data_IF_705411850701
#
_entry.id   IF_705411850701
#
_cell.length_a   1.000
_cell.length_b   1.000
_cell.length_c   1.000
_cell.angle_alpha   90.00
_cell.angle_beta   90.00
_cell.angle_gamma   90.00
#
_symmetry.space_group_name_H-M   'P 1'
#
loop_
_entity.id
_entity.type
_entity.pdbx_description
1 polymer ?
#
# COMPACT_ATOMS: atom_id res chain seq x y z
N UNK A 1 5.35 4.50 -13.35
CA UNK A 1 4.74 3.82 -12.87
C UNK A 1 3.45 4.46 -12.26
N UNK A 2 3.13 5.88 -12.31
CA UNK A 2 2.19 6.38 -11.72
C UNK A 2 1.30 6.38 -12.95
N UNK A 3 1.41 6.25 -13.97
CA UNK A 3 0.40 5.62 -15.73
C UNK A 3 0.09 4.26 -15.31
N UNK A 4 -0.07 3.52 -13.90
CA UNK A 4 -0.62 2.11 -14.31
C UNK A 4 -0.90 2.50 -12.98
N UNK A 5 -1.79 3.73 -12.15
CA UNK A 5 -2.41 3.52 -11.06
C UNK A 5 -4.21 3.69 -11.57
N UNK A 6 -4.89 2.77 -11.05
CA UNK A 6 -6.43 2.52 -11.00
C UNK A 6 -7.19 4.11 -11.20
N UNK A 7 -6.25 4.82 -10.45
CA UNK A 7 -7.21 6.76 -10.70
C UNK A 7 -6.46 7.10 -11.85
N UNK A 8 -5.95 6.32 -12.77
CA UNK A 8 -5.19 7.52 -13.60
C UNK A 8 -5.78 7.11 -14.85
N UNK A 9 -6.17 7.90 -15.72
CA UNK A 9 -6.60 8.01 -17.48
C UNK A 9 -5.89 7.21 -18.26
N UNK A 10 -4.57 6.18 -17.75
CA UNK A 10 -3.96 5.54 -18.63
C UNK A 10 -3.81 4.08 -18.52
N UNK A 11 -5.29 3.44 -17.60
CA UNK A 11 -5.37 1.82 -17.43
C UNK A 11 -6.44 1.54 -18.59
N UNK A 12 -6.44 0.68 -19.16
CA UNK A 12 -7.44 -0.25 -19.47
C UNK A 12 -8.60 -0.12 -18.97
N UNK A 13 -9.69 -0.75 -19.08
CA UNK A 13 -11.16 -0.62 -18.34
C UNK A 13 -10.86 -2.41 -17.87
N UNK A 14 -10.13 -3.20 -18.76
CA UNK A 14 -10.30 -4.65 -18.10
C UNK A 14 -9.67 -4.69 -16.57
N UNK A 15 -8.19 -3.96 -16.42
CA UNK A 15 -7.21 -4.15 -15.49
C UNK A 15 -7.70 -3.56 -14.13
N UNK A 16 -8.72 -2.47 -14.61
CA UNK A 16 -9.06 -1.84 -13.47
C UNK A 16 -10.32 -2.69 -12.79
N UNK A 17 -11.49 -3.36 -13.82
CA UNK A 17 -12.07 -4.33 -13.48
C UNK A 17 -11.33 -5.70 -12.73
N UNK A 18 -10.51 -6.19 -13.00
CA UNK A 18 -9.80 -7.02 -11.93
C UNK A 18 -9.29 -6.72 -10.74
N UNK A 19 -8.51 -5.31 -10.55
CA UNK A 19 -8.61 -4.88 -9.23
C UNK A 19 -10.10 -4.68 -8.53
N UNK A 20 -11.29 -4.08 -8.94
CA UNK A 20 -12.67 -4.29 -8.56
C UNK A 20 -12.81 -5.48 -8.34
N UNK A 21 -12.54 -6.62 -8.84
CA UNK A 21 -13.08 -7.82 -8.32
C UNK A 21 -12.41 -8.41 -7.18
N UNK A 22 -11.26 -7.70 -7.19
CA UNK A 22 -10.07 -8.37 -6.21
C UNK A 22 -10.25 -7.35 -4.80
N UNK A 23 -10.60 -6.63 -4.79
CA UNK A 23 -11.20 -5.85 -4.01
C UNK A 23 -12.53 -6.21 -3.33
N UNK A 24 -13.67 -6.68 -3.96
CA UNK A 24 -14.56 -7.18 -3.47
C UNK A 24 -15.00 -8.80 -3.08
N UNK A 25 -13.89 -9.39 -3.04
CA UNK A 25 -13.18 -10.38 -2.78
C UNK A 25 -13.20 -10.17 -1.28
N UNK A 26 -12.12 -9.17 -1.22
CA UNK A 26 -11.60 -8.79 0.24
C UNK A 26 -12.51 -8.00 1.16
N UNK A 27 -12.76 -7.11 0.73
CA UNK A 27 -14.20 -7.16 1.13
C UNK A 27 -15.90 -7.44 1.48
N UNK A 28 -15.70 -8.65 0.87
CA UNK A 28 -17.03 -9.99 1.48
C UNK A 28 -16.12 -10.42 2.39
N UNK A 29 -14.34 -11.01 2.40
CA UNK A 29 -13.91 -11.50 3.64
C UNK A 29 -14.15 -10.80 4.53
N UNK A 30 -13.88 -9.33 4.73
CA UNK A 30 -13.92 -8.68 5.50
C UNK A 30 -14.97 -8.76 6.40
N UNK A 31 -16.41 -8.40 5.77
CA UNK A 31 -17.68 -8.72 6.52
C UNK A 31 -17.86 -9.98 6.76
N UNK A 32 -17.87 -10.95 6.31
CA UNK A 32 -17.67 -12.25 6.72
C UNK A 32 -16.63 -12.75 7.74
N UNK A 33 -15.84 -12.50 7.80
CA UNK A 33 -14.15 -12.89 8.86
C UNK A 33 -13.96 -11.86 9.19
N UNK A 34 -14.22 -11.13 9.39
CA UNK A 34 -13.17 -9.63 10.26
C UNK A 34 -11.69 -9.43 9.82
N UNK A 35 -11.73 -9.83 8.38
CA UNK A 35 -10.34 -9.74 8.06
C UNK A 35 -10.09 -8.31 8.06
N UNK A 36 -9.23 -7.85 8.70
CA UNK A 36 -7.98 -6.54 9.17
C UNK A 36 -7.02 -6.51 8.24
N UNK A 37 -6.07 -7.37 7.97
CA UNK A 37 -4.86 -6.91 7.73
C UNK A 37 -4.56 -8.00 6.75
N UNK A 38 -4.21 -7.54 5.26
CA UNK A 38 -3.77 -8.49 4.39
C UNK A 38 -2.31 -8.33 4.31
N UNK A 39 -1.34 -9.24 3.90
CA UNK A 39 -0.32 -9.16 3.50
C UNK A 39 0.03 -9.41 2.11
N UNK A 40 0.69 -8.92 0.89
CA UNK A 40 0.72 -8.84 -0.37
C UNK A 40 2.31 -9.14 -0.22
N UNK A 41 2.55 -9.87 -1.24
CA UNK A 41 4.24 -10.54 -1.37
C UNK A 41 4.23 -11.13 -2.63
N UNK A 42 5.89 -11.12 -2.99
CA UNK A 42 5.49 -11.99 -4.34
C UNK A 42 6.62 -13.12 -3.94
N UNK A 43 7.00 -14.17 -5.48
CA UNK A 43 7.96 -15.14 -5.00
C UNK A 43 9.35 -14.32 -5.71
N UNK A 44 9.01 -13.93 -6.42
CA UNK A 44 10.54 -12.90 -6.99
C UNK A 44 10.20 -11.28 -6.61
N UNK A 45 11.42 -10.82 -6.91
CA UNK A 45 11.68 -9.20 -7.05
C UNK A 45 10.92 -8.70 -8.28
N UNK A 46 10.59 -7.79 -8.71
CA UNK A 46 10.04 -7.28 -9.38
C UNK A 46 8.65 -7.71 -10.22
N UNK A 47 7.87 -8.81 -9.45
CA UNK A 47 7.08 -9.27 -10.11
C UNK A 47 5.07 -8.80 -9.95
N UNK A 48 5.72 -7.36 -9.38
CA UNK A 48 4.29 -6.64 -9.39
C UNK A 48 3.95 -6.23 -7.79
N UNK A 49 4.37 -6.49 -7.12
CA UNK A 49 4.05 -6.85 -5.39
C UNK A 49 3.59 -5.18 -5.17
N UNK A 50 4.20 -4.52 -5.15
CA UNK A 50 3.85 -2.74 -5.01
C UNK A 50 3.10 -2.25 -6.01
N UNK A 51 2.73 -2.35 -6.98
CA UNK A 51 1.42 -1.89 -8.08
C UNK A 51 0.30 -2.53 -7.72
N UNK A 52 0.67 -3.99 -7.16
CA UNK A 52 -0.89 -4.63 -7.16
C UNK A 52 -1.34 -4.14 -5.56
N UNK A 53 -0.45 -4.07 -4.59
CA UNK A 53 -0.84 -3.47 -3.21
C UNK A 53 -1.38 -1.91 -3.26
N UNK A 54 -0.72 -1.27 -3.95
CA UNK A 54 -1.13 0.14 -4.43
C UNK A 54 -2.17 0.39 -4.78
N UNK A 55 -2.43 -0.20 -6.16
CA UNK A 55 -4.10 -0.35 -6.93
C UNK A 55 -4.94 -0.94 -5.86
N UNK A 56 -4.95 -2.18 -5.60
CA UNK A 56 -5.69 -2.56 -4.47
C UNK A 56 -6.51 -1.02 -3.33
N UNK A 57 -5.20 -1.29 -2.67
CA UNK A 57 -5.66 0.15 -1.65
C UNK A 57 -6.17 1.02 -2.27
N UNK A 58 -5.85 1.79 -3.34
CA UNK A 58 -7.06 2.87 -4.05
C UNK A 58 -8.12 2.56 -4.69
N UNK A 59 -8.35 0.80 -4.90
CA UNK A 59 -9.63 0.21 -5.29
C UNK A 59 -10.45 0.29 -4.06
N UNK A 60 -9.78 0.22 -2.91
CA UNK A 60 -10.84 0.06 -2.08
C UNK A 60 -11.20 1.79 -1.06
N UNK A 61 -10.28 2.14 -1.35
CA UNK A 61 -10.65 3.35 -0.80
C UNK A 61 -11.32 4.23 -1.78
N UNK A 62 -11.10 4.51 -2.76
CA UNK A 62 -11.63 5.15 -4.01
C UNK A 62 -13.07 4.71 -4.47
N UNK A 63 -13.10 3.27 -4.51
CA UNK A 63 -14.41 2.86 -4.82
C UNK A 63 -15.37 2.24 -4.32
N UNK A 64 -14.81 1.63 -2.99
CA UNK A 64 -15.83 1.24 -1.87
C UNK A 64 -15.71 2.02 -0.73
N UNK A 65 -15.05 2.98 -0.73
CA UNK A 65 -15.31 3.98 0.35
C UNK A 65 -14.28 3.80 1.74
N UNK A 66 -13.66 2.72 1.50
CA UNK A 66 -13.14 1.98 2.90
C UNK A 66 -12.16 2.53 3.32
N UNK A 67 -11.93 3.23 4.97
CA UNK A 67 -10.66 3.47 5.00
C UNK A 67 -9.40 2.50 5.20
N UNK A 68 -8.35 2.69 4.51
CA UNK A 68 -7.45 1.85 3.99
C UNK A 68 -6.30 2.58 4.57
N UNK A 69 -5.22 1.43 5.36
CA UNK A 69 -3.82 2.32 5.36
C UNK A 69 -2.90 1.07 4.71
N UNK A 70 -1.94 1.64 3.90
CA UNK A 70 -0.77 0.97 3.29
C UNK A 70 -0.05 0.99 3.57
N UNK A 71 0.85 0.18 4.44
CA UNK A 71 2.15 0.01 5.08
C UNK A 71 3.31 -0.88 3.89
N UNK A 72 4.20 0.08 3.43
CA UNK A 72 5.43 -0.34 2.53
C UNK A 72 6.58 -0.86 3.48
N UNK A 73 6.43 -2.54 4.25
CA UNK A 73 6.89 -3.13 4.78
C UNK A 73 8.12 -3.81 4.05
N UNK A 74 8.54 -3.44 2.77
CA UNK A 74 9.81 -3.48 2.03
C UNK A 74 10.80 -2.84 2.29
N UNK A 75 11.40 -3.35 3.54
CA UNK A 75 12.60 -2.11 4.42
C UNK A 75 13.96 -2.07 3.46
N UNK A 76 13.88 -2.89 2.59
CA UNK A 76 15.38 -3.40 2.09
C UNK A 76 15.44 -2.61 0.43
N UNK A 77 14.35 -2.37 0.02
CA UNK A 77 13.95 -1.94 -1.25
C UNK A 77 12.64 -1.17 -1.45
N UNK A 78 11.88 -0.05 -0.42
CA UNK A 78 11.06 0.67 -0.38
C UNK A 78 10.69 1.32 -1.78
N UNK A 79 9.32 1.11 -2.28
CA UNK A 79 9.24 1.54 -3.40
C UNK A 79 7.56 2.47 -3.33
N UNK A 80 6.95 2.67 -2.27
CA UNK A 80 5.31 2.75 -2.58
C UNK A 80 5.68 4.56 -2.33
N UNK A 81 7.03 4.75 -1.44
CA UNK A 81 6.73 6.29 -1.95
C UNK A 81 7.30 6.97 -3.28
N UNK A 82 7.68 6.13 -4.39
CA UNK A 82 8.03 6.37 -5.22
C UNK A 82 6.93 6.77 -6.60
N UNK A 83 5.82 5.44 -5.94
CA UNK A 83 4.47 5.50 -6.50
C UNK A 83 4.04 6.30 -6.58
N UNK A 84 3.53 7.48 -5.17
CA UNK A 84 3.13 8.75 -5.09
C UNK A 84 4.23 9.74 -4.86
N UNK A 85 5.43 9.73 -5.10
CA UNK A 85 6.01 10.64 -5.18
C UNK A 85 6.46 11.59 -4.14
N UNK A 86 6.36 10.93 -2.83
CA UNK A 86 6.92 11.23 -1.71
C UNK A 86 7.96 11.04 -1.85
N UNK A 87 8.78 11.75 0.02
CA UNK A 87 9.83 11.62 0.23
C UNK A 87 10.43 10.32 1.45
N UNK A 88 10.81 9.67 1.28
CA UNK A 88 10.85 8.34 2.15
C UNK A 88 12.07 8.79 3.69
N UNK A 89 11.55 9.90 4.26
CA UNK A 89 12.38 10.52 5.04
C UNK A 89 12.53 9.67 6.17
N UNK A 90 11.11 9.19 6.77
CA UNK A 90 10.73 8.42 8.17
C UNK A 90 9.81 7.73 7.88
N UNK A 91 9.59 6.11 8.65
CA UNK A 91 8.26 5.42 8.08
C UNK A 91 8.22 4.27 9.40
N UNK A 92 8.48 3.11 8.67
CA UNK A 92 8.23 1.92 9.62
C UNK A 92 9.58 1.67 10.12
N UNK A 93 10.72 1.73 9.37
CA UNK A 93 11.75 0.93 10.21
C UNK A 93 12.36 2.18 11.25
N UNK A 94 12.21 3.20 11.02
CA UNK A 94 12.55 4.41 12.43
C UNK A 94 11.10 4.25 13.69
N UNK A 95 10.16 3.86 13.41
CA UNK A 95 9.26 3.23 14.40
C UNK A 95 9.87 2.19 14.63
N UNK A 96 10.23 0.95 14.36
CA UNK A 96 10.58 -0.50 14.89
C UNK A 96 11.88 -0.10 16.06
N UNK A 97 12.85 1.14 15.17
CA UNK A 97 14.03 1.50 16.47
C UNK A 97 13.79 2.09 17.10
N UNK A 98 12.59 2.85 17.17
CA UNK A 98 12.20 3.86 18.63
C UNK A 98 12.39 3.33 19.68
N UNK A 99 13.22 3.70 20.45
CA UNK A 99 13.14 3.14 22.18
C UNK A 99 12.09 3.82 22.84
N UNK A 100 11.08 4.47 22.19
CA UNK A 100 9.91 5.00 23.01
C UNK A 100 8.71 5.19 22.13
N UNK A 101 7.22 5.28 22.49
CA UNK A 101 6.41 4.70 21.55
C UNK A 101 6.24 6.24 20.84
N UNK A 102 6.27 6.75 19.64
CA UNK A 102 6.13 7.27 18.90
C UNK A 102 4.71 7.24 17.79
N UNK A 103 4.52 8.70 17.82
CA UNK A 103 3.11 8.53 16.75
C UNK A 103 3.49 7.74 15.75
N UNK A 104 2.57 7.33 14.85
CA UNK A 104 2.74 6.84 13.34
C UNK A 104 2.75 7.39 12.58
N UNK A 105 3.57 7.75 11.50
CA UNK A 105 4.20 8.45 10.52
C UNK A 105 3.51 7.80 9.39
N UNK A 106 2.43 8.49 9.44
CA UNK A 106 0.93 8.13 8.13
C UNK A 106 1.12 9.22 7.40
N UNK A 107 1.35 9.53 6.23
CA UNK A 107 0.96 10.62 5.53
C UNK A 107 -0.33 9.79 4.23
N UNK A 108 -1.15 11.18 4.03
CA UNK A 108 -2.65 11.16 4.08
C UNK A 108 -2.43 11.01 2.43
N UNK A 109 -3.17 9.99 1.45
CA UNK A 109 -2.51 9.65 -0.02
C UNK A 109 -4.23 10.49 -0.38
N UNK A 110 -5.44 10.04 -0.17
CA UNK A 110 -6.78 10.62 -0.34
C UNK A 110 -7.20 10.48 1.06
N UNK A 111 -8.82 10.77 0.94
CA UNK A 111 -9.81 10.83 2.54
C UNK A 111 -9.60 9.38 2.89
N UNK A 112 -9.70 8.20 2.02
CA UNK A 112 -10.03 7.17 2.51
C UNK A 112 -8.67 6.44 2.70
N UNK A 113 -7.41 6.92 2.02
CA UNK A 113 -6.37 6.18 1.84
C UNK A 113 -4.89 7.07 3.12
N UNK A 114 -5.00 5.90 3.62
CA UNK A 114 -3.32 6.89 4.19
C UNK A 114 -1.97 5.94 4.16
N UNK A 115 -1.07 6.43 4.36
CA UNK A 115 0.22 5.33 3.74
C UNK A 115 0.92 5.46 4.93
N UNK A 116 1.78 4.59 5.46
CA UNK A 116 2.73 4.34 6.44
C UNK A 116 4.07 3.80 4.81
N UNK A 117 5.01 4.75 5.00
CA UNK A 117 6.04 4.86 4.27
C UNK A 117 6.95 3.52 5.09
N UNK A 118 7.85 3.06 4.73
CA UNK A 118 9.14 2.06 4.85
C UNK A 118 10.07 2.95 5.57
N UNK A 119 10.36 4.23 5.28
CA UNK A 119 11.66 4.92 5.79
C UNK A 119 12.60 4.32 5.38
N UNK A 120 13.74 4.93 5.95
CA UNK A 120 15.22 4.83 5.49
C UNK A 120 15.24 3.41 4.88
N UNK A 121 15.93 3.24 3.74
CA UNK A 121 15.99 1.77 3.62
C UNK A 121 17.43 0.91 4.33
N UNK A 122 17.40 -0.65 4.93
CA UNK A 122 18.31 -0.39 5.62
C UNK A 122 18.72 -1.74 4.78
N UNK A 123 20.10 -1.76 4.97
CA UNK A 123 20.80 -3.25 4.79
C UNK A 123 20.51 -4.76 5.37
N UNK A 124 20.45 -4.24 6.65
CA UNK A 124 20.16 -5.18 7.74
C UNK A 124 19.26 -4.86 8.54
N UNK A 125 17.80 -5.08 8.23
CA UNK A 125 16.23 -4.60 8.89
C UNK A 125 15.86 -5.16 10.23
N UNK A 126 16.76 -6.16 10.23
CA UNK A 126 16.55 -7.20 11.50
C UNK A 126 17.98 -6.99 12.79
#
# INVERSE_FOLDING_TARGET
MAERLVTTDGLDFSTVEQYRKLAATLHHAQVERDLKVVMVSSAVSGDGKTLTSTNLALTLSESYHRRVLLIDADLRRPSVHRVFQLKNAGGLSECLTAETERRLPLVQATPYLSLMLAGRPDSDPM
#
